data_IF_019343043515
#
_entry.id   IF_019343043515
#
_cell.length_a   1.000
_cell.length_b   1.000
_cell.length_c   1.000
_cell.angle_alpha   90.00
_cell.angle_beta   90.00
_cell.angle_gamma   90.00
#
_symmetry.space_group_name_H-M   'P 1'
#
loop_
_entity.id
_entity.type
_entity.pdbx_description
1 polymer ?
#
# COMPACT_ATOMS: atom_id res chain seq x y z
N UNK A 1 -14.61 16.50 22.17
CA UNK A 1 -13.97 15.52 23.20
C UNK A 1 -12.80 16.26 23.27
N UNK A 2 -12.18 16.46 24.78
CA UNK A 2 -11.34 17.38 25.65
C UNK A 2 -10.18 16.45 25.44
N UNK A 3 -9.34 16.76 25.36
CA UNK A 3 -7.89 16.09 25.63
C UNK A 3 -7.93 16.14 26.78
N UNK A 4 -6.53 15.03 26.99
CA UNK A 4 -6.23 14.34 28.53
C UNK A 4 -5.24 15.89 29.00
N UNK A 5 -4.99 16.76 28.34
CA UNK A 5 -3.68 17.84 28.54
C UNK A 5 -5.03 19.14 28.73
N UNK A 6 -6.07 19.45 28.18
CA UNK A 6 -7.10 20.49 28.60
C UNK A 6 -7.57 20.29 30.39
N UNK A 7 -7.62 19.18 30.92
CA UNK A 7 -7.73 18.88 32.09
C UNK A 7 -6.66 19.01 33.38
N UNK A 8 -5.51 19.00 32.90
CA UNK A 8 -3.81 19.39 33.44
C UNK A 8 -4.24 20.50 34.61
N UNK A 9 -3.85 20.48 35.79
CA UNK A 9 -2.64 22.02 36.22
C UNK A 9 -1.99 22.39 35.52
N UNK A 10 -0.99 23.97 35.87
CA UNK A 10 -0.15 24.18 34.81
C UNK A 10 1.27 23.72 35.31
N UNK A 11 1.46 23.24 36.93
CA UNK A 11 2.52 22.47 36.98
C UNK A 11 2.36 21.26 36.45
N UNK A 12 1.68 20.20 36.29
CA UNK A 12 1.19 19.04 35.26
C UNK A 12 1.47 19.19 33.93
N UNK A 13 1.16 20.32 33.52
CA UNK A 13 1.46 20.99 32.44
C UNK A 13 2.54 21.20 31.73
N UNK A 14 3.22 21.48 32.79
CA UNK A 14 4.88 21.55 32.48
C UNK A 14 6.05 21.11 32.77
N UNK A 15 5.21 19.78 33.92
CA UNK A 15 6.11 18.61 33.73
C UNK A 15 5.98 17.44 32.51
N UNK A 16 4.72 17.58 32.37
CA UNK A 16 4.50 16.78 30.91
C UNK A 16 5.36 17.03 29.58
N UNK A 17 5.44 18.68 29.24
CA UNK A 17 6.19 19.37 28.53
C UNK A 17 7.76 18.97 28.74
N UNK A 18 8.16 18.44 30.09
CA UNK A 18 9.61 18.54 29.80
C UNK A 18 10.24 17.06 29.65
N UNK A 19 8.80 16.26 30.03
CA UNK A 19 9.12 14.66 29.92
C UNK A 19 9.47 14.43 28.30
N UNK A 20 8.00 14.93 27.49
CA UNK A 20 8.05 14.94 26.09
C UNK A 20 9.50 15.74 25.63
N UNK A 21 9.84 16.98 26.30
CA UNK A 21 11.30 17.41 25.37
C UNK A 21 12.21 16.20 25.63
N UNK A 22 12.39 15.54 26.38
CA UNK A 22 13.41 14.29 27.17
C UNK A 22 12.89 13.67 25.61
N UNK A 23 12.23 12.77 26.03
CA UNK A 23 11.57 12.26 24.83
C UNK A 23 12.03 12.36 23.44
N UNK A 24 11.75 13.87 23.04
CA UNK A 24 12.55 14.32 21.71
C UNK A 24 13.68 13.94 21.35
N UNK A 25 14.42 14.81 22.77
CA UNK A 25 16.22 14.65 22.85
C UNK A 25 16.66 12.96 22.47
N UNK A 26 16.08 12.42 23.13
CA UNK A 26 16.53 10.75 23.19
C UNK A 26 16.34 10.61 21.53
N UNK A 27 15.46 10.41 20.71
CA UNK A 27 15.42 10.43 19.62
C UNK A 27 16.22 10.98 18.63
N UNK A 28 16.34 12.58 19.15
CA UNK A 28 17.23 13.06 18.00
C UNK A 28 18.73 12.49 18.25
N UNK A 29 18.66 11.77 19.63
CA UNK A 29 20.25 11.81 19.58
C UNK A 29 20.03 10.36 19.04
N UNK A 30 19.32 9.66 18.67
CA UNK A 30 19.35 8.25 17.65
C UNK A 30 20.21 8.30 15.94
N UNK A 31 20.18 9.68 15.80
CA UNK A 31 20.61 10.29 14.52
C UNK A 31 19.70 9.38 13.32
N UNK A 32 18.77 8.74 13.14
CA UNK A 32 17.82 8.70 12.67
C UNK A 32 17.73 9.17 11.54
N UNK A 33 18.37 8.62 10.16
CA UNK A 33 17.46 9.34 8.97
C UNK A 33 16.42 8.68 8.23
N UNK A 34 15.85 8.66 8.93
CA UNK A 34 13.97 8.78 8.41
C UNK A 34 13.48 9.86 7.25
N UNK A 35 13.31 9.04 5.79
CA UNK A 35 12.26 9.32 4.90
C UNK A 35 10.80 9.45 4.97
N UNK A 36 10.13 10.33 5.65
CA UNK A 36 8.43 10.00 5.66
C UNK A 36 7.85 10.57 4.21
N UNK A 37 8.94 11.97 3.08
CA UNK A 37 8.25 12.21 2.01
C UNK A 37 7.46 10.92 1.16
N UNK A 38 7.60 9.42 1.14
CA UNK A 38 7.03 8.56 0.17
C UNK A 38 7.32 7.62 1.00
N UNK A 39 6.17 6.68 0.66
CA UNK A 39 5.50 5.50 1.40
C UNK A 39 6.52 4.34 0.18
N UNK A 40 7.85 3.86 0.50
CA UNK A 40 8.07 2.81 -0.73
C UNK A 40 8.87 2.22 -0.02
N UNK A 41 8.26 0.57 -0.14
CA UNK A 41 8.97 -0.67 0.37
C UNK A 41 10.22 -0.48 0.45
N UNK A 42 10.73 -1.30 1.40
CA UNK A 42 12.35 -1.29 1.94
C UNK A 42 12.62 -2.50 1.29
N UNK A 43 14.51 -2.55 0.91
CA UNK A 43 14.61 -3.56 -0.43
C UNK A 43 14.62 -5.35 0.35
N UNK A 44 14.19 -5.32 1.63
CA UNK A 44 13.56 -7.01 2.08
C UNK A 44 12.14 -6.87 1.79
N UNK A 45 11.29 -6.12 1.70
CA UNK A 45 10.21 -6.25 1.34
C UNK A 45 10.49 -6.76 0.09
N UNK A 46 10.40 -6.05 -1.01
CA UNK A 46 11.06 -6.29 -2.57
C UNK A 46 11.51 -7.58 -2.86
N UNK A 47 12.40 -8.15 -1.74
CA UNK A 47 12.72 -9.34 -2.30
C UNK A 47 12.00 -10.16 -2.02
N UNK A 48 11.11 -10.06 -1.15
CA UNK A 48 9.61 -11.21 -0.81
C UNK A 48 9.25 -11.40 -2.11
N UNK A 49 8.73 -10.48 -3.15
CA UNK A 49 8.38 -10.64 -4.39
C UNK A 49 9.26 -10.60 -5.36
N UNK A 50 10.48 -11.19 -5.30
CA UNK A 50 11.15 -11.11 -6.23
C UNK A 50 11.44 -12.56 -7.24
N UNK A 51 10.93 -13.52 -6.54
CA UNK A 51 10.75 -14.92 -6.88
C UNK A 51 9.74 -15.12 -7.64
N UNK A 52 8.63 -13.75 -7.81
CA UNK A 52 7.31 -14.47 -8.55
C UNK A 52 7.95 -13.72 -10.40
N UNK A 53 9.32 -13.43 -10.44
CA UNK A 53 10.22 -13.08 -11.63
C UNK A 53 10.02 -14.28 -12.14
N UNK A 54 10.12 -15.33 -11.73
CA UNK A 54 11.15 -16.71 -12.37
C UNK A 54 9.57 -17.23 -13.18
N UNK A 55 8.81 -16.89 -12.11
CA UNK A 55 7.31 -18.39 -12.30
C UNK A 55 6.64 -18.03 -13.63
N UNK A 56 7.22 -16.96 -14.53
CA UNK A 56 6.92 -16.36 -16.38
C UNK A 56 8.14 -16.70 -16.70
N UNK A 57 8.45 -17.71 -17.09
CA UNK A 57 9.19 -18.72 -18.22
C UNK A 57 9.01 -18.69 -19.29
N UNK A 58 9.81 -19.88 -20.25
CA UNK A 58 9.26 -20.07 -21.74
C UNK A 58 8.48 -21.32 -20.99
N UNK A 59 8.31 -21.70 -20.42
CA UNK A 59 7.45 -23.37 -20.00
C UNK A 59 6.69 -22.66 -19.31
N UNK A 60 6.29 -21.86 -18.79
CA UNK A 60 5.00 -21.53 -18.10
C UNK A 60 3.67 -21.49 -18.94
N UNK A 61 2.53 -21.91 -18.54
CA UNK A 61 1.09 -21.91 -18.68
C UNK A 61 0.79 -20.84 -18.40
N UNK A 62 0.38 -20.05 -19.70
CA UNK A 62 0.04 -18.71 -19.89
C UNK A 62 -1.55 -18.12 -19.95
N UNK A 63 -2.34 -19.09 -19.62
CA UNK A 63 -3.96 -19.74 -19.29
C UNK A 63 -4.23 -19.27 -18.10
N UNK A 64 -4.89 -18.34 -18.22
CA UNK A 64 -6.72 -18.36 -16.69
C UNK A 64 -7.93 -19.02 -17.36
N UNK A 65 -7.75 -19.94 -17.01
CA UNK A 65 -8.74 -20.88 -17.43
C UNK A 65 -9.09 -20.68 -18.95
N UNK A 66 -10.05 -20.20 -19.37
CA UNK A 66 -10.47 -19.93 -20.93
C UNK A 66 -9.73 -19.01 -21.22
N UNK A 67 -8.90 -17.83 -20.55
CA UNK A 67 -8.20 -16.88 -21.20
C UNK A 67 -7.10 -17.21 -21.33
N UNK A 68 -6.59 -16.87 -23.01
CA UNK A 68 -5.07 -16.86 -23.05
C UNK A 68 -4.46 -15.52 -22.64
N UNK A 69 -3.14 -15.56 -21.63
CA UNK A 69 -3.71 -14.47 -20.71
C UNK A 69 -1.91 -13.90 -22.13
N UNK A 70 -1.35 -14.54 -23.27
CA UNK A 70 -0.72 -13.97 -24.36
C UNK A 70 -1.19 -13.29 -25.08
N UNK A 71 -2.54 -12.88 -25.14
CA UNK A 71 -3.31 -12.32 -26.00
C UNK A 71 -4.01 -11.28 -25.36
N UNK A 72 -4.13 -10.06 -26.21
CA UNK A 72 -5.44 -9.04 -25.86
C UNK A 72 -7.09 -9.26 -25.58
N UNK A 73 -7.64 -8.78 -24.90
CA UNK A 73 -9.12 -8.96 -25.12
C UNK A 73 -9.91 -9.16 -23.73
N UNK A 74 -9.49 -8.79 -22.76
CA UNK A 74 -9.30 -9.24 -21.09
C UNK A 74 -9.56 -7.83 -20.34
N UNK A 75 -10.54 -6.93 -21.16
CA UNK A 75 -10.75 -5.38 -20.83
C UNK A 75 -10.29 -5.27 -18.94
N UNK A 76 -11.41 -5.97 -18.69
CA UNK A 76 -11.50 -6.23 -17.09
C UNK A 76 -10.35 -6.81 -16.26
N UNK A 77 -9.64 -6.88 -16.91
CA UNK A 77 -8.45 -7.82 -15.42
C UNK A 77 -8.85 -9.29 -16.20
N UNK A 78 -7.93 -10.19 -16.32
CA UNK A 78 -8.08 -11.56 -16.15
C UNK A 78 -8.92 -12.06 -14.78
N UNK A 79 -9.78 -13.51 -15.26
CA UNK A 79 -10.67 -13.49 -13.43
C UNK A 79 -9.84 -13.86 -12.82
N UNK A 80 -8.78 -14.71 -12.57
CA UNK A 80 -8.23 -14.95 -11.22
C UNK A 80 -7.37 -13.77 -10.45
N UNK A 81 -6.82 -12.71 -11.36
CA UNK A 81 -6.36 -11.12 -10.67
C UNK A 81 -7.74 -10.47 -10.23
N UNK A 82 -8.97 -10.87 -11.20
CA UNK A 82 -10.30 -10.04 -10.63
C UNK A 82 -10.58 -10.50 -8.76
N UNK A 83 -10.58 -12.11 -9.45
CA UNK A 83 -10.65 -12.49 -7.70
C UNK A 83 -10.12 -12.32 -6.30
N UNK A 84 -8.82 -12.47 -6.59
CA UNK A 84 -7.61 -12.06 -6.20
C UNK A 84 -8.13 -10.45 -5.57
N UNK A 85 -7.85 -9.59 -6.29
CA UNK A 85 -8.49 -8.47 -6.24
C UNK A 85 -9.29 -7.40 -5.37
N UNK A 86 -10.57 -8.69 -5.39
CA UNK A 86 -11.78 -8.51 -5.04
C UNK A 86 -11.86 -8.87 -3.62
N UNK A 87 -10.93 -10.05 -3.18
CA UNK A 87 -11.04 -10.40 -2.17
C UNK A 87 -10.04 -9.32 -1.13
N UNK A 88 -8.71 -8.92 -1.50
CA UNK A 88 -8.69 -7.81 -1.02
C UNK A 88 -9.85 -6.76 -0.69
N UNK A 89 -10.40 -6.08 -1.69
CA UNK A 89 -10.68 -5.11 -1.34
C UNK A 89 -12.15 -4.77 -0.84
N UNK A 90 -12.70 -6.54 -0.56
CA UNK A 90 -13.72 -7.18 0.38
C UNK A 90 -14.75 -6.44 -0.96
N UNK A 91 -14.99 -6.62 -1.83
CA UNK A 91 -16.10 -6.54 -3.24
C UNK A 91 -16.08 -7.80 -3.93
N UNK A 92 -17.12 -8.02 -4.70
CA UNK A 92 -17.56 -9.42 -5.72
C UNK A 92 -16.56 -9.17 -6.65
N UNK A 93 -16.02 -10.33 -7.40
CA UNK A 93 -14.96 -10.28 -8.78
C UNK A 93 -15.38 -9.49 -9.77
N UNK A 94 -17.18 -9.85 -10.06
CA UNK A 94 -17.69 -8.80 -11.13
C UNK A 94 -17.57 -7.60 -11.07
N UNK A 95 -17.51 -6.89 -9.42
CA UNK A 95 -17.29 -5.56 -9.47
C UNK A 95 -15.75 -4.89 -8.99
N UNK A 96 -14.94 -5.48 -9.65
CA UNK A 96 -13.60 -5.67 -9.49
C UNK A 96 -12.93 -5.74 -10.70
N UNK A 97 -12.24 -4.51 -11.20
CA UNK A 97 -11.61 -4.25 -12.43
C UNK A 97 -9.92 -4.47 -12.34
N UNK A 98 -9.34 -4.85 -12.98
CA UNK A 98 -7.98 -5.20 -12.50
C UNK A 98 -6.94 -4.42 -13.63
N UNK A 99 -6.61 -3.21 -13.57
CA UNK A 99 -6.36 -2.30 -14.97
C UNK A 99 -4.73 -2.01 -14.95
N UNK A 100 -4.47 -1.08 -15.38
CA UNK A 100 -3.05 -0.67 -15.27
C UNK A 100 -2.24 -0.74 -14.21
N UNK A 101 -0.85 -0.27 -13.65
CA UNK A 101 -0.32 -0.04 -12.41
C UNK A 101 -0.28 1.43 -12.05
N UNK A 102 -1.13 2.56 -12.96
CA UNK A 102 -1.05 4.10 -12.17
C UNK A 102 -2.25 4.28 -11.65
N UNK A 103 -2.22 4.50 -10.56
CA UNK A 103 -3.76 4.78 -10.38
C UNK A 103 -4.37 6.32 -10.66
N UNK A 104 -3.29 7.25 -10.58
CA UNK A 104 -3.82 8.21 -11.75
C UNK A 104 -4.34 8.20 -12.68
N UNK A 105 -3.92 7.50 -13.97
CA UNK A 105 -4.59 7.10 -15.06
C UNK A 105 -5.80 6.49 -14.90
N UNK A 106 -6.36 5.33 -14.02
CA UNK A 106 -7.16 4.60 -13.73
C UNK A 106 -7.96 5.87 -13.23
N UNK A 107 -7.86 6.68 -12.21
CA UNK A 107 -8.91 7.49 -11.86
C UNK A 107 -8.81 8.89 -12.80
N UNK A 108 -8.29 9.05 -13.51
CA UNK A 108 -8.76 10.07 -14.47
C UNK A 108 -9.20 9.56 -15.98
N UNK A 109 -9.09 8.35 -16.06
CA UNK A 109 -9.70 7.39 -17.14
C UNK A 109 -11.12 7.16 -16.54
N UNK A 110 -11.95 7.01 -15.39
CA UNK A 110 -12.84 6.52 -15.04
C UNK A 110 -13.71 8.04 -14.74
N UNK A 111 -12.84 9.28 -14.67
CA UNK A 111 -13.68 10.75 -14.79
C UNK A 111 -14.16 10.95 -15.96
N UNK A 112 -14.09 10.31 -17.41
CA UNK A 112 -14.55 10.92 -18.58
C UNK A 112 -15.30 10.08 -18.56
N UNK A 113 -16.13 8.88 -18.34
CA UNK A 113 -17.00 8.34 -18.54
C UNK A 113 -18.09 8.66 -17.52
#
# INVERSE_FOLDING_TARGET
MQTIYQKMETTELDAAIEALKAEVAEVKAKGLALDMARGKPSPSQVDISRPMLDILNVDADLHDGNVDCSNYGCFEGIPSARKLAGEFLGCPAEQTLVLGSSSLLIEHDMKLV
#
